data_IF_489907554852
#
_entry.id   IF_489907554852
#
_cell.length_a   1.000
_cell.length_b   1.000
_cell.length_c   1.000
_cell.angle_alpha   90.00
_cell.angle_beta   90.00
_cell.angle_gamma   90.00
#
_symmetry.space_group_name_H-M   'P 1'
#
loop_
_entity.id
_entity.type
_entity.pdbx_description
1 polymer ?
#
# COMPACT_ATOMS: atom_id res chain seq x y z
N UNK A 1 9.70 -0.76 -51.34
CA UNK A 1 10.88 -1.38 -51.67
C UNK A 1 11.81 -1.27 -50.64
N UNK A 2 12.40 -1.79 -49.45
CA UNK A 2 13.11 -2.85 -49.12
C UNK A 2 11.54 -4.01 -48.27
N UNK A 3 12.37 -5.17 -49.20
CA UNK A 3 11.42 -6.46 -48.60
C UNK A 3 12.59 -7.13 -47.41
N UNK A 4 11.02 -7.39 -46.47
CA UNK A 4 12.10 -8.73 -45.44
C UNK A 4 11.11 -9.84 -45.30
N UNK A 5 11.96 -10.97 -45.60
CA UNK A 5 11.78 -11.80 -45.87
C UNK A 5 11.82 -13.06 -44.47
N UNK A 6 10.92 -13.80 -44.36
CA UNK A 6 10.92 -14.38 -42.57
C UNK A 6 11.53 -15.97 -43.13
N UNK A 7 11.95 -17.09 -41.80
CA UNK A 7 11.92 -17.99 -41.70
C UNK A 7 13.70 -18.34 -40.91
N UNK A 8 13.67 -19.24 -40.19
CA UNK A 8 12.13 -20.25 -39.33
C UNK A 8 13.33 -20.93 -37.93
N UNK A 9 12.61 -21.42 -36.93
CA UNK A 9 12.76 -22.35 -35.36
C UNK A 9 13.54 -22.82 -35.89
N UNK A 10 14.56 -23.87 -34.98
CA UNK A 10 15.00 -24.52 -35.01
C UNK A 10 14.82 -25.22 -33.25
N UNK A 11 14.77 -26.10 -32.95
CA UNK A 11 14.97 -27.07 -31.95
C UNK A 11 16.12 -27.79 -30.87
N UNK A 12 16.17 -27.84 -29.76
CA UNK A 12 17.11 -28.73 -28.84
C UNK A 12 18.35 -28.22 -28.86
N UNK A 13 19.15 -29.66 -27.80
CA UNK A 13 18.63 -29.54 -26.93
C UNK A 13 19.60 -29.19 -25.88
N UNK A 14 18.96 -29.62 -24.21
CA UNK A 14 19.57 -29.32 -23.04
C UNK A 14 20.78 -30.12 -22.67
N UNK A 15 22.35 -29.64 -21.91
CA UNK A 15 22.35 -30.46 -21.34
C UNK A 15 22.59 -30.21 -19.63
N UNK A 16 22.36 -31.55 -18.93
CA UNK A 16 22.88 -31.94 -17.28
C UNK A 16 23.55 -30.94 -16.42
N UNK A 17 22.41 -31.04 -15.34
CA UNK A 17 23.53 -30.43 -14.11
C UNK A 17 24.98 -31.25 -13.67
N UNK A 18 25.98 -31.30 -13.15
CA UNK A 18 26.14 -31.51 -11.68
C UNK A 18 25.97 -31.08 -10.31
N UNK A 19 26.09 -32.24 -9.68
CA UNK A 19 26.31 -32.65 -8.25
C UNK A 19 26.07 -31.43 -7.38
N UNK A 20 25.92 -31.46 -6.20
CA UNK A 20 25.63 -31.00 -4.93
C UNK A 20 27.40 -31.43 -4.40
N UNK A 21 27.72 -30.55 -3.72
CA UNK A 21 28.80 -30.44 -2.35
C UNK A 21 28.34 -29.74 -1.03
N UNK A 22 28.25 -31.18 -0.03
CA UNK A 22 27.61 -30.39 1.21
C UNK A 22 29.10 -29.89 1.64
N UNK A 23 28.77 -28.48 2.10
CA UNK A 23 30.36 -27.98 2.95
C UNK A 23 29.56 -28.19 4.44
N UNK A 24 30.04 -28.97 5.32
CA UNK A 24 29.97 -28.83 6.84
C UNK A 24 30.72 -27.65 7.56
N UNK A 25 29.53 -26.79 7.95
CA UNK A 25 30.11 -25.23 8.80
C UNK A 25 30.15 -26.15 10.44
N UNK A 26 31.87 -26.16 10.68
CA UNK A 26 31.64 -26.97 12.13
C UNK A 26 32.20 -25.26 12.76
N UNK A 27 31.78 -25.23 13.96
CA UNK A 27 32.25 -24.84 15.36
C UNK A 27 32.93 -23.70 15.09
N UNK A 28 32.33 -22.28 15.65
CA UNK A 28 33.30 -21.52 16.50
C UNK A 28 32.38 -21.36 18.03
N UNK A 29 32.98 -20.54 18.32
CA UNK A 29 32.56 -20.65 20.37
C UNK A 29 31.74 -19.30 21.18
N UNK A 30 31.33 -19.92 22.30
CA UNK A 30 30.92 -19.70 23.31
C UNK A 30 31.35 -18.23 23.95
N UNK A 31 30.19 -17.35 23.69
CA UNK A 31 30.63 -15.92 24.60
C UNK A 31 29.57 -15.73 25.10
N UNK A 32 29.96 -14.96 26.36
CA UNK A 32 28.84 -14.88 27.75
C UNK A 32 27.36 -14.39 27.11
N UNK A 33 26.76 -14.82 27.62
CA UNK A 33 25.43 -14.08 28.06
C UNK A 33 25.51 -13.59 29.17
N UNK A 34 25.13 -11.64 29.57
CA UNK A 34 24.70 -11.29 30.37
C UNK A 34 23.67 -11.18 30.34
N UNK A 35 22.84 -11.52 31.66
CA UNK A 35 22.11 -11.55 31.98
C UNK A 35 21.30 -9.77 32.36
N UNK A 36 20.34 -9.36 31.59
CA UNK A 36 19.85 -8.03 32.17
C UNK A 36 18.32 -8.72 32.80
N UNK A 37 17.56 -7.93 33.67
CA UNK A 37 16.81 -8.43 34.10
C UNK A 37 15.05 -8.47 34.04
N UNK A 38 14.28 -9.60 33.79
CA UNK A 38 13.21 -9.28 33.53
C UNK A 38 12.49 -8.77 34.04
N UNK A 39 11.58 -7.66 34.31
CA UNK A 39 10.82 -6.86 34.63
C UNK A 39 9.39 -6.92 33.75
N UNK A 40 8.72 -8.02 34.21
CA UNK A 40 7.65 -8.71 34.06
C UNK A 40 6.63 -7.79 33.89
N UNK A 41 5.85 -6.70 34.04
CA UNK A 41 4.90 -5.94 33.52
C UNK A 41 3.84 -6.70 32.20
N UNK A 42 2.67 -7.20 32.54
CA UNK A 42 1.98 -7.68 31.82
C UNK A 42 1.08 -6.47 30.76
N UNK A 43 1.36 -6.65 29.23
CA UNK A 43 0.86 -5.66 28.62
C UNK A 43 -0.82 -5.99 28.12
N UNK A 44 -1.49 -5.42 29.09
CA UNK A 44 -3.10 -6.06 28.71
C UNK A 44 -3.35 -5.46 27.29
N UNK A 45 -3.74 -5.80 26.33
CA UNK A 45 -3.73 -5.82 25.05
C UNK A 45 -5.22 -5.27 24.83
N UNK A 46 -6.40 -6.03 25.79
CA UNK A 46 -7.79 -5.67 25.40
C UNK A 46 -7.99 -4.00 25.80
N UNK A 47 -6.85 -3.26 25.86
CA UNK A 47 -7.70 -1.50 26.05
C UNK A 47 -7.19 -1.04 25.16
N UNK A 48 -6.68 -1.28 24.26
CA UNK A 48 -6.17 -0.42 22.98
C UNK A 48 -6.80 -0.10 21.71
N UNK A 49 -7.93 -1.28 21.49
CA UNK A 49 -8.91 -1.22 20.64
C UNK A 49 -10.11 -0.39 20.83
N UNK A 50 -10.66 0.26 22.29
CA UNK A 50 -11.93 0.84 22.36
C UNK A 50 -11.65 2.31 22.08
N UNK A 51 -12.94 2.65 20.66
CA UNK A 51 -12.25 3.72 20.05
C UNK A 51 -13.53 4.42 20.24
N UNK A 52 -13.01 5.16 21.75
CA UNK A 52 -13.87 6.56 22.50
C UNK A 52 -13.02 7.68 23.07
N UNK A 53 -11.94 7.85 23.03
CA UNK A 53 -11.32 9.01 23.44
C UNK A 53 -10.88 9.41 21.90
N UNK A 54 -11.41 10.70 21.28
CA UNK A 54 -11.20 11.39 20.75
C UNK A 54 -9.31 11.98 20.53
N UNK A 55 -8.72 11.33 20.16
CA UNK A 55 -7.32 12.56 20.48
C UNK A 55 -7.55 13.70 20.88
N UNK A 56 -7.28 14.71 22.04
CA UNK A 56 -7.21 15.79 22.20
C UNK A 56 -6.60 17.02 21.39
N UNK A 57 -5.43 16.33 20.33
CA UNK A 57 -4.98 17.44 19.32
C UNK A 57 -5.15 16.97 17.67
N UNK A 58 -6.08 16.28 17.25
CA UNK A 58 -6.51 16.22 16.03
C UNK A 58 -6.15 17.52 14.98
N UNK A 59 -5.51 17.46 14.04
CA UNK A 59 -5.17 18.47 12.91
C UNK A 59 -6.82 19.11 12.66
N UNK A 60 -7.17 20.40 12.01
CA UNK A 60 -7.90 20.73 11.54
C UNK A 60 -8.27 19.66 10.44
N UNK A 61 -7.81 19.25 9.28
CA UNK A 61 -7.66 18.32 8.68
C UNK A 61 -8.61 16.90 8.83
N UNK A 62 -8.02 16.33 10.03
CA UNK A 62 -8.17 14.85 10.72
C UNK A 62 -9.76 15.02 11.24
N UNK A 63 -9.88 16.73 11.90
CA UNK A 63 -11.07 16.80 12.49
C UNK A 63 -12.11 16.95 11.84
N UNK A 64 -12.07 17.49 10.74
CA UNK A 64 -13.30 18.21 10.07
C UNK A 64 -13.45 16.36 8.87
N UNK A 65 -12.50 16.29 8.23
CA UNK A 65 -12.69 14.53 7.72
C UNK A 65 -13.55 13.86 8.48
N UNK A 66 -13.04 13.17 9.73
CA UNK A 66 -13.80 12.39 10.85
C UNK A 66 -15.21 12.80 10.70
N UNK A 67 -15.73 13.97 11.27
CA UNK A 67 -16.95 14.68 11.30
C UNK A 67 -17.68 14.14 9.92
N UNK A 68 -17.41 14.58 8.80
CA UNK A 68 -18.02 14.27 7.57
C UNK A 68 -18.07 12.59 7.08
N UNK A 69 -16.83 11.99 7.71
CA UNK A 69 -17.09 10.27 7.05
C UNK A 69 -18.02 9.86 8.52
N UNK A 70 -18.08 10.49 9.80
CA UNK A 70 -19.40 10.44 10.59
C UNK A 70 -20.75 10.62 10.14
N UNK A 71 -20.80 11.30 9.57
CA UNK A 71 -22.08 12.15 9.18
C UNK A 71 -22.48 11.45 7.94
N UNK A 72 -21.91 11.16 6.87
CA UNK A 72 -21.65 9.91 6.04
C UNK A 72 -22.40 8.64 6.48
N UNK A 73 -22.21 8.20 7.61
CA UNK A 73 -22.21 7.30 8.37
C UNK A 73 -23.26 6.67 8.75
N UNK A 74 -23.75 8.17 9.72
CA UNK A 74 -25.16 8.55 10.47
C UNK A 74 -26.47 8.74 9.20
N UNK A 75 -25.83 8.53 7.74
CA UNK A 75 -26.61 8.69 6.55
C UNK A 75 -26.93 7.42 6.08
N UNK A 76 -25.99 6.33 6.48
CA UNK A 76 -26.40 5.23 5.88
C UNK A 76 -25.81 5.05 4.36
N UNK A 77 -24.50 5.88 4.39
CA UNK A 77 -24.00 5.84 2.76
C UNK A 77 -23.12 4.39 2.59
N UNK A 78 -22.70 3.86 3.59
CA UNK A 78 -21.52 2.51 3.39
C UNK A 78 -22.63 1.06 3.80
N UNK A 79 -21.62 0.30 2.49
CA UNK A 79 -22.25 -1.18 2.83
C UNK A 79 -21.84 -2.10 3.89
N UNK A 80 -21.64 -1.81 4.75
CA UNK A 80 -21.54 -1.75 6.40
C UNK A 80 -20.96 -1.31 7.12
N UNK A 81 -21.19 -1.20 8.36
CA UNK A 81 -20.58 -0.92 9.69
C UNK A 81 -19.23 -1.17 9.92
N UNK A 82 -18.38 -0.58 9.76
CA UNK A 82 -16.73 -0.82 10.60
C UNK A 82 -16.59 -0.72 11.42
N UNK A 83 -17.09 -0.33 12.33
CA UNK A 83 -17.07 0.17 13.74
C UNK A 83 -17.33 -1.09 14.72
N UNK A 84 -18.33 -2.03 13.72
CA UNK A 84 -18.92 -3.07 14.95
C UNK A 84 -18.22 -4.04 14.29
N UNK A 85 -16.82 -4.27 13.55
CA UNK A 85 -16.38 -4.69 12.68
C UNK A 85 -14.74 -5.61 13.93
N UNK A 86 -14.91 -7.15 14.22
CA UNK A 86 -14.05 -7.47 15.04
C UNK A 86 -12.43 -7.59 14.87
N UNK A 87 -11.18 -6.65 15.13
CA UNK A 87 -10.26 -6.29 15.15
C UNK A 87 -9.19 -7.30 16.30
N UNK A 88 -8.42 -7.70 15.93
CA UNK A 88 -7.69 -8.29 16.67
C UNK A 88 -6.34 -8.19 16.41
N UNK A 89 -4.64 -7.44 17.73
CA UNK A 89 -3.51 -8.22 17.03
C UNK A 89 -2.71 -9.12 17.45
N UNK A 90 -2.65 -9.96 16.60
CA UNK A 90 -2.48 -11.46 16.68
C UNK A 90 -1.46 -11.55 17.15
N UNK A 91 -0.25 -12.51 18.13
CA UNK A 91 0.54 -12.26 19.01
C UNK A 91 2.00 -13.06 17.79
N UNK A 92 2.43 -12.60 18.29
CA UNK A 92 3.90 -13.17 17.08
C UNK A 92 4.73 -12.16 16.74
N UNK A 93 6.04 -12.16 15.58
CA UNK A 93 7.59 -11.29 16.09
C UNK A 93 6.63 -10.08 14.97
N UNK A 94 6.08 -10.04 14.19
CA UNK A 94 5.52 -8.67 13.64
C UNK A 94 3.99 -8.35 14.00
N UNK A 95 3.22 -8.93 15.04
CA UNK A 95 1.85 -8.64 15.76
C UNK A 95 1.26 -8.00 14.75
N UNK A 96 0.65 -8.94 13.68
CA UNK A 96 -0.18 -8.59 12.53
C UNK A 96 -1.99 -8.37 13.61
N UNK A 97 -2.37 -6.84 12.53
CA UNK A 97 -3.48 -6.53 12.83
C UNK A 97 -4.35 -7.23 11.69
N UNK A 98 -5.50 -8.03 12.12
CA UNK A 98 -6.41 -9.28 12.01
C UNK A 98 -7.79 -8.25 12.09
N UNK A 99 -8.82 -7.99 11.02
CA UNK A 99 -10.40 -7.66 10.97
C UNK A 99 -11.06 -8.24 10.24
N UNK A 100 -11.97 -8.81 10.64
CA UNK A 100 -13.24 -9.64 10.09
C UNK A 100 -14.05 -8.89 9.48
N UNK A 101 -14.18 -9.03 7.85
CA UNK A 101 -15.23 -8.26 7.36
C UNK A 101 -16.23 -9.34 6.60
N UNK A 102 -16.95 -9.68 6.82
CA UNK A 102 -17.60 -10.60 6.64
C UNK A 102 -19.03 -9.88 5.32
N UNK A 103 -19.22 -10.70 3.93
CA UNK A 103 -20.17 -10.45 3.23
C UNK A 103 -18.95 -9.57 2.19
N UNK A 104 -18.15 -8.84 2.77
CA UNK A 104 -17.40 -7.68 1.64
C UNK A 104 -17.34 -7.97 -0.15
N UNK A 105 -16.92 -9.74 -0.15
CA UNK A 105 -16.45 -10.09 -1.48
C UNK A 105 -18.07 -9.68 -2.03
N UNK A 106 -19.57 -10.27 -1.50
CA UNK A 106 -20.36 -9.77 -2.46
C UNK A 106 -20.45 -8.96 -3.02
N UNK A 107 -20.10 -7.22 -2.06
CA UNK A 107 -20.64 -6.40 -2.75
C UNK A 107 -19.31 -5.70 -3.50
N UNK A 108 -18.54 -6.53 -3.79
CA UNK A 108 -16.91 -6.19 -4.41
C UNK A 108 -17.71 -5.67 -6.14
N UNK A 109 -17.09 -4.85 -6.50
CA UNK A 109 -17.56 -5.05 -8.27
C UNK A 109 -15.95 -5.53 -8.85
N UNK A 110 -16.32 -6.91 -9.55
CA UNK A 110 -15.50 -7.32 -10.48
C UNK A 110 -14.52 -6.77 -11.21
N UNK A 111 -13.35 -7.19 -11.22
CA UNK A 111 -12.17 -6.27 -11.76
C UNK A 111 -12.58 -6.05 -13.85
N UNK A 112 -12.98 -5.04 -14.43
CA UNK A 112 -13.17 -4.96 -15.34
C UNK A 112 -12.12 -4.93 -16.53
N UNK A 113 -10.65 -5.29 -15.75
CA UNK A 113 -9.60 -5.14 -16.62
C UNK A 113 -8.36 -5.82 -16.57
N UNK A 114 -7.40 -6.29 -17.23
CA UNK A 114 -6.65 -7.32 -17.52
C UNK A 114 -5.77 -7.62 -16.30
N UNK A 115 -6.00 -8.02 -15.70
CA UNK A 115 -4.30 -8.41 -14.56
C UNK A 115 -2.85 -8.85 -14.73
N UNK A 116 -2.71 -8.73 -16.40
CA UNK A 116 -1.06 -8.99 -16.78
C UNK A 116 -1.00 -7.91 -17.23
N UNK A 117 -0.91 -6.59 -17.03
CA UNK A 117 -0.39 -5.05 -17.20
C UNK A 117 -0.92 -4.07 -16.25
N UNK A 118 0.11 -3.76 -15.80
CA UNK A 118 0.36 -2.20 -14.98
C UNK A 118 -0.33 -1.12 -15.36
N UNK A 119 0.02 -0.71 -16.88
CA UNK A 119 -0.29 0.45 -17.40
C UNK A 119 -1.53 -0.18 -18.42
N UNK A 120 -2.66 0.85 -18.46
CA UNK A 120 -3.55 0.60 -19.18
C UNK A 120 -4.29 1.48 -19.37
N UNK A 121 -5.08 2.03 -20.66
CA UNK A 121 -5.79 3.10 -20.94
C UNK A 121 -7.11 3.44 -19.94
N UNK A 122 -7.32 4.31 -19.81
CA UNK A 122 -8.56 4.57 -18.81
C UNK A 122 -9.80 4.27 -20.29
N UNK A 123 -10.84 4.16 -19.32
CA UNK A 123 -12.02 3.69 -20.19
C UNK A 123 -13.25 3.89 -19.39
N UNK A 124 -14.11 5.07 -20.16
CA UNK A 124 -15.10 5.97 -19.68
C UNK A 124 -16.32 4.88 -19.50
N UNK A 125 -16.36 4.03 -20.29
CA UNK A 125 -17.81 2.89 -19.99
C UNK A 125 -17.90 2.00 -18.75
N UNK A 126 -16.35 1.73 -18.58
CA UNK A 126 -16.17 1.10 -17.01
C UNK A 126 -16.50 1.43 -16.19
N UNK A 127 -16.48 1.40 -14.70
CA UNK A 127 -16.62 1.88 -13.27
C UNK A 127 -15.60 2.85 -13.18
N UNK A 128 -16.22 4.49 -12.76
CA UNK A 128 -15.04 4.94 -12.49
C UNK A 128 -15.82 6.45 -11.55
N UNK A 129 -14.54 7.11 -11.29
CA UNK A 129 -15.24 8.14 -9.95
C UNK A 129 -15.95 9.01 -10.41
N UNK A 130 -15.91 9.48 -11.57
CA UNK A 130 -16.85 9.99 -12.21
C UNK A 130 -18.66 9.96 -12.00
N UNK A 131 -18.58 8.62 -11.84
CA UNK A 131 -19.97 8.12 -11.90
C UNK A 131 -20.66 8.09 -10.31
N UNK A 132 -19.75 8.05 -9.67
CA UNK A 132 -20.01 8.26 -7.94
C UNK A 132 -21.30 8.91 -7.41
N UNK A 133 -22.04 8.90 -6.62
CA UNK A 133 -23.31 9.87 -6.33
C UNK A 133 -22.77 11.09 -5.18
N UNK A 134 -23.01 12.45 -5.74
CA UNK A 134 -22.73 13.29 -4.86
C UNK A 134 -22.89 13.34 -3.73
N UNK A 135 -23.19 12.95 -2.79
CA UNK A 135 -23.41 12.46 -1.50
C UNK A 135 -22.32 11.53 -0.16
N UNK A 136 -21.41 11.04 -1.61
CA UNK A 136 -19.79 10.06 -1.53
C UNK A 136 -18.61 10.77 -1.57
N UNK A 137 -18.99 12.48 -1.53
CA UNK A 137 -17.95 13.38 -1.61
C UNK A 137 -18.11 13.83 -0.32
N UNK A 138 -16.62 13.75 0.68
CA UNK A 138 -16.75 14.89 1.38
C UNK A 138 -15.82 15.86 1.19
N UNK A 139 -14.51 15.86 0.53
CA UNK A 139 -13.89 16.95 -0.02
C UNK A 139 -14.25 17.52 -1.47
N UNK A 140 -13.77 18.41 -1.76
CA UNK A 140 -13.15 19.47 -2.87
C UNK A 140 -12.38 19.88 -3.03
N UNK A 141 -11.11 19.72 -3.51
CA UNK A 141 -9.78 21.13 -3.18
C UNK A 141 -9.02 21.31 -4.11
N UNK A 142 -8.25 22.24 -3.99
CA UNK A 142 -7.16 22.72 -4.68
C UNK A 142 -6.14 22.82 -4.15
N UNK A 143 -4.74 23.13 -4.66
CA UNK A 143 -3.87 24.06 -4.43
C UNK A 143 -4.12 25.00 -4.09
N UNK A 144 -3.36 26.02 -2.86
CA UNK A 144 -3.78 27.64 -2.94
C UNK A 144 -2.60 28.11 -2.77
N UNK A 145 -2.52 29.64 -3.73
CA UNK A 145 -1.12 30.15 -3.67
C UNK A 145 -0.48 30.68 -2.17
N UNK A 146 -1.50 30.63 -1.46
CA UNK A 146 -0.99 31.04 0.26
C UNK A 146 -0.12 29.67 0.71
N UNK A 147 0.32 29.44 1.94
CA UNK A 147 0.77 28.14 2.57
C UNK A 147 -0.37 28.58 3.72
N UNK A 148 -1.28 28.64 3.27
CA UNK A 148 -2.71 28.43 4.54
C UNK A 148 -3.63 27.52 4.03
N UNK A 149 -3.97 26.51 4.85
CA UNK A 149 -5.44 25.74 4.48
C UNK A 149 -6.67 26.49 4.94
N UNK A 150 -7.52 26.74 3.79
CA UNK A 150 -8.96 27.36 3.98
C UNK A 150 -9.75 26.29 4.08
N UNK A 151 -11.01 26.22 4.11
CA UNK A 151 -11.74 25.48 4.76
C UNK A 151 -13.39 26.17 4.59
N UNK A 152 -14.26 26.09 3.24
CA UNK A 152 -15.65 26.31 2.65
C UNK A 152 -16.45 25.28 3.04
N UNK A 153 -17.72 25.75 3.51
CA UNK A 153 -18.44 25.03 3.70
C UNK A 153 -19.83 25.80 2.20
N UNK A 154 -20.36 24.50 1.77
CA UNK A 154 -21.37 25.39 0.45
C UNK A 154 -20.67 25.74 -0.76
N UNK A 155 -19.18 25.26 -1.03
CA UNK A 155 -18.28 26.43 -1.84
C UNK A 155 -19.08 25.95 -3.34
N UNK A 156 -19.48 26.64 -4.27
CA UNK A 156 -19.68 26.08 -5.61
C UNK A 156 -18.72 25.11 -6.26
N UNK A 157 -19.92 24.56 -6.92
CA UNK A 157 -18.56 23.54 -7.65
C UNK A 157 -17.92 24.35 -8.43
N UNK A 158 -17.95 25.27 -8.41
CA UNK A 158 -17.03 25.70 -10.03
C UNK A 158 -15.24 26.92 -9.48
N UNK A 159 -15.01 26.70 -8.74
CA UNK A 159 -13.79 26.83 -8.16
C UNK A 159 -12.20 26.38 -9.11
N UNK A 160 -12.71 25.67 -9.68
CA UNK A 160 -11.81 25.00 -10.47
C UNK A 160 -12.07 24.02 -11.28
N UNK A 161 -11.35 23.90 -12.80
CA UNK A 161 -11.77 23.14 -14.14
C UNK A 161 -11.59 21.56 -13.90
N UNK A 162 -11.26 21.34 -12.51
CA UNK A 162 -11.04 19.83 -12.55
C UNK A 162 -9.93 19.94 -11.04
N UNK A 163 -10.97 20.05 -9.80
CA UNK A 163 -10.64 19.85 -8.40
C UNK A 163 -10.40 18.08 -8.25
N UNK A 164 -9.70 18.24 -7.25
CA UNK A 164 -8.97 16.77 -6.16
C UNK A 164 -10.38 16.52 -5.32
N UNK A 165 -10.16 15.32 -5.46
CA UNK A 165 -11.79 15.34 -4.40
C UNK A 165 -10.83 13.86 -3.58
N UNK A 166 -12.03 14.44 -1.97
CA UNK A 166 -11.96 12.92 -1.10
C UNK A 166 -13.24 12.42 -0.96
N UNK A 167 -13.16 10.80 -1.17
CA UNK A 167 -14.67 10.60 -1.53
C UNK A 167 -14.65 9.31 -0.13
N UNK A 168 -15.99 9.06 0.75
CA UNK A 168 -16.08 7.67 1.32
C UNK A 168 -15.42 6.86 0.36
N UNK A 169 -14.69 5.74 1.19
CA UNK A 169 -15.15 4.40 0.54
C UNK A 169 -15.94 4.05 1.02
N UNK A 170 -17.26 3.75 0.44
CA UNK A 170 -18.55 3.00 0.42
C UNK A 170 -18.52 1.48 1.24
N UNK A 171 -17.25 0.77 1.02
CA UNK A 171 -16.87 -0.29 1.74
C UNK A 171 -15.21 -0.55 2.86
N UNK A 172 -15.55 0.26 3.87
CA UNK A 172 -14.24 0.93 4.63
C UNK A 172 -13.72 -0.32 5.29
N UNK A 173 -12.55 -0.25 5.61
CA UNK A 173 -11.83 -1.55 6.37
C UNK A 173 -11.35 -1.02 7.46
N UNK A 174 -11.36 0.23 7.62
CA UNK A 174 -10.88 1.04 8.84
C UNK A 174 -11.53 2.36 9.42
N UNK A 175 -11.69 2.70 10.08
CA UNK A 175 -12.42 3.92 10.91
C UNK A 175 -11.44 5.29 9.39
N UNK A 176 -13.07 5.97 9.04
CA UNK A 176 -12.63 6.95 8.10
C UNK A 176 -11.93 7.10 7.06
N UNK A 177 -12.37 4.85 6.40
CA UNK A 177 -11.81 4.75 5.09
C UNK A 177 -12.31 5.58 3.78
N UNK A 178 -11.31 6.50 3.15
CA UNK A 178 -11.57 7.75 2.12
C UNK A 178 -10.39 7.42 0.66
N UNK A 179 -11.22 7.74 -0.25
CA UNK A 179 -10.54 7.75 -1.07
C UNK A 179 -10.01 8.97 -1.94
N UNK A 180 -9.04 9.12 -2.23
CA UNK A 180 -8.18 10.24 -2.75
C UNK A 180 -8.36 10.34 -4.32
N UNK A 181 -8.60 10.60 -5.11
CA UNK A 181 -8.92 10.69 -6.53
C UNK A 181 -8.14 12.61 -6.86
N UNK A 182 -7.09 12.33 -7.29
CA UNK A 182 -6.61 13.89 -7.79
C UNK A 182 -7.35 13.92 -9.33
N UNK A 183 -7.36 15.26 -9.57
CA UNK A 183 -8.33 15.71 -10.88
C UNK A 183 -9.33 14.91 -11.45
N UNK A 184 -10.51 14.63 -10.65
CA UNK A 184 -11.60 13.76 -10.99
C UNK A 184 -12.28 13.60 -12.26
N UNK A 185 -11.79 14.96 -13.11
CA UNK A 185 -12.43 14.96 -14.33
C UNK A 185 -11.55 14.40 -15.36
N UNK A 186 -10.30 14.82 -15.40
CA UNK A 186 -8.97 14.19 -16.16
C UNK A 186 -9.42 13.08 -16.34
N UNK A 187 -9.80 12.08 -15.46
CA UNK A 187 -10.19 10.88 -15.68
C UNK A 187 -8.71 10.32 -15.99
N UNK A 188 -7.43 10.55 -15.27
CA UNK A 188 -6.26 9.97 -15.32
C UNK A 188 -6.16 8.47 -14.93
N UNK A 189 -5.44 7.21 -15.52
CA UNK A 189 -5.18 5.94 -15.23
C UNK A 189 -4.82 6.01 -14.27
N UNK A 190 -4.78 4.63 -13.37
CA UNK A 190 -4.79 4.13 -11.95
C UNK A 190 -3.10 4.01 -12.43
N UNK A 191 -2.16 5.16 -12.65
CA UNK A 191 -0.89 5.09 -13.08
C UNK A 191 0.12 6.49 -11.89
N UNK A 192 0.68 5.91 -11.28
CA UNK A 192 1.42 7.17 -10.76
C UNK A 192 2.24 7.81 -11.72
N UNK A 193 1.91 9.21 -11.35
CA UNK A 193 2.62 10.30 -11.45
C UNK A 193 3.21 11.62 -10.62
N UNK A 194 4.25 12.36 -10.62
CA UNK A 194 4.65 13.06 -9.66
C UNK A 194 3.59 14.18 -8.93
N UNK A 195 2.52 14.94 -10.06
CA UNK A 195 2.03 15.49 -9.38
C UNK A 195 1.10 14.97 -8.56
N UNK A 196 0.20 13.85 -8.84
CA UNK A 196 -0.68 13.48 -8.17
C UNK A 196 -0.18 12.31 -6.96
N UNK A 197 1.12 11.83 -7.50
CA UNK A 197 1.90 11.50 -5.85
C UNK A 197 2.26 12.53 -4.33
N UNK A 198 2.58 13.69 -5.31
CA UNK A 198 3.13 14.74 -3.92
C UNK A 198 1.89 15.09 -3.60
N UNK A 199 0.77 15.11 -4.08
CA UNK A 199 -0.27 15.52 -3.87
C UNK A 199 -0.83 14.62 -2.50
N UNK A 200 -0.94 13.23 -2.91
CA UNK A 200 -1.19 11.98 -1.72
C UNK A 200 -0.44 12.18 -0.26
N UNK A 201 0.98 12.83 -0.82
CA UNK A 201 1.96 12.98 0.06
C UNK A 201 1.60 14.32 1.31
N UNK A 202 0.86 15.38 0.64
CA UNK A 202 0.71 16.57 1.23
C UNK A 202 -0.93 16.32 2.06
N UNK A 203 -1.63 15.29 1.48
CA UNK A 203 -3.11 14.68 2.48
C UNK A 203 -2.28 14.03 3.71
N UNK A 204 -1.34 13.28 3.81
CA UNK A 204 -0.69 12.44 4.87
C UNK A 204 -0.03 13.52 5.76
N UNK A 205 0.76 14.72 5.65
CA UNK A 205 1.11 16.00 5.95
C UNK A 205 0.45 16.83 6.94
N UNK A 206 -0.89 16.72 6.43
CA UNK A 206 -2.31 17.59 6.61
C UNK A 206 -2.46 17.38 7.79
N UNK A 207 -2.51 15.64 7.87
CA UNK A 207 -3.18 14.66 8.21
C UNK A 207 -2.57 15.04 10.38
N UNK A 208 -1.50 15.30 10.03
CA UNK A 208 -0.05 15.55 10.90
C UNK A 208 -0.83 14.25 12.26
N UNK A 209 -1.08 13.10 11.82
CA UNK A 209 -0.95 12.15 12.45
C UNK A 209 -0.18 10.87 11.71
N UNK A 210 0.62 10.07 12.65
CA UNK A 210 0.98 8.55 12.36
C UNK A 210 0.42 7.63 11.98
N UNK A 211 -1.12 7.69 12.73
CA UNK A 211 -2.07 6.71 12.96
C UNK A 211 -3.09 6.90 11.35
N UNK A 212 -2.93 7.44 11.03
CA UNK A 212 -3.78 8.18 9.26
C UNK A 212 -2.54 7.52 8.57
N UNK A 213 -2.65 6.90 7.41
CA UNK A 213 -2.10 6.60 6.45
C UNK A 213 -2.63 6.47 4.79
N UNK A 214 -2.11 6.77 3.98
CA UNK A 214 -2.65 6.65 2.63
C UNK A 214 -1.39 5.85 2.01
N UNK A 215 -2.60 5.01 1.19
CA UNK A 215 -2.09 4.20 0.62
C UNK A 215 -2.42 3.97 -1.19
N UNK A 216 -1.31 3.07 -1.92
CA UNK A 216 -1.55 3.24 -3.49
C UNK A 216 -1.53 2.01 -3.94
N UNK A 217 -2.33 1.14 -4.41
CA UNK A 217 -2.52 0.14 -5.38
C UNK A 217 -2.30 0.10 -6.46
N UNK A 218 -1.01 -0.59 -7.29
CA UNK A 218 -1.10 -0.70 -8.87
C UNK A 218 -1.92 -1.35 -9.17
N UNK A 219 -2.58 -1.43 -10.64
CA UNK A 219 -2.68 -2.43 -11.51
C UNK A 219 -2.09 -3.67 -11.43
N UNK A 220 -2.53 -5.09 -11.47
CA UNK A 220 -1.76 -6.68 -10.86
C UNK A 220 -1.76 -6.53 -9.24
N UNK A 221 -1.59 -5.58 -8.30
CA UNK A 221 -1.33 -5.21 -7.52
C UNK A 221 -2.62 -5.05 -6.60
N UNK A 222 -3.77 -5.63 -6.75
CA UNK A 222 -4.95 -5.65 -5.89
C UNK A 222 -5.58 -3.97 -6.63
N UNK A 223 -5.21 -3.18 -7.12
CA UNK A 223 -6.19 -1.91 -7.47
C UNK A 223 -7.59 -2.47 -8.44
N UNK A 224 -8.53 -2.14 -8.26
CA UNK A 224 -9.68 -2.69 -8.47
C UNK A 224 -10.51 -2.04 -9.86
N UNK A 225 -10.42 -0.66 -9.87
CA UNK A 225 -10.98 0.60 -10.85
C UNK A 225 -9.53 0.97 -10.86
N UNK A 226 -9.39 1.39 -12.72
CA UNK A 226 -8.72 2.49 -13.60
C UNK A 226 -8.97 3.66 -13.70
N UNK A 227 -9.00 4.56 -12.65
CA UNK A 227 -9.27 5.72 -12.42
C UNK A 227 -8.38 5.73 -11.48
N UNK A 228 -7.13 6.90 -11.02
CA UNK A 228 -6.38 7.26 -10.07
C UNK A 228 -6.78 7.56 -9.18
N UNK A 229 -6.35 6.61 -8.08
CA UNK A 229 -6.84 6.74 -6.85
C UNK A 229 -6.21 6.37 -5.51
N UNK A 230 -5.69 7.02 -4.56
CA UNK A 230 -5.19 6.60 -3.75
C UNK A 230 -6.07 6.24 -2.38
N UNK A 231 -5.67 5.44 -1.08
CA UNK A 231 -6.95 5.06 -0.08
C UNK A 231 -6.05 5.80 1.29
N UNK A 232 -7.04 6.13 2.10
CA UNK A 232 -6.45 6.26 3.42
C UNK A 232 -8.02 6.09 4.49
N UNK A 233 -7.20 5.74 6.01
CA UNK A 233 -7.40 5.50 6.51
C UNK A 233 -6.80 5.88 8.53
N UNK A 234 -8.01 6.08 9.22
CA UNK A 234 -7.15 5.78 10.72
C UNK A 234 -7.47 4.43 11.06
N UNK A 235 -6.01 4.25 11.73
CA UNK A 235 -6.24 3.01 12.51
C UNK A 235 -5.05 3.11 13.26
N UNK A 236 -5.48 3.18 14.81
CA UNK A 236 -4.65 3.70 15.73
C UNK A 236 -3.91 2.41 16.82
N UNK A 237 -3.33 1.48 15.55
CA UNK A 237 -2.02 0.69 15.93
C UNK A 237 -1.29 0.59 14.87
N UNK A 238 0.16 0.85 15.60
CA UNK A 238 1.68 0.10 14.85
C UNK A 238 1.28 -0.38 13.99
N UNK A 239 1.95 -0.58 12.34
CA UNK A 239 1.56 -1.13 11.75
C UNK A 239 2.68 -2.26 11.64
N UNK A 240 2.99 -3.67 11.45
CA UNK A 240 4.09 -4.56 10.93
C UNK A 240 4.94 -3.78 10.39
N UNK A 241 4.66 -3.54 9.13
CA UNK A 241 5.55 -2.72 8.11
C UNK A 241 6.73 -1.64 8.87
N UNK A 242 5.87 -0.91 9.62
CA UNK A 242 6.44 0.62 10.22
C UNK A 242 7.43 0.14 11.31
N UNK A 243 7.19 -0.88 11.94
CA UNK A 243 8.24 -1.57 13.04
C UNK A 243 9.71 -2.12 12.39
N UNK A 244 9.43 -2.83 10.81
CA UNK A 244 10.46 -3.53 10.27
C UNK A 244 11.67 -3.30 10.56
N UNK A 245 12.54 -4.05 10.83
CA UNK A 245 13.97 -3.49 10.57
C UNK A 245 14.11 -3.09 9.25
N UNK A 246 14.89 -2.49 9.24
CA UNK A 246 15.68 -2.02 7.49
C UNK A 246 16.82 -1.88 7.54
N UNK A 247 17.60 -2.32 6.10
CA UNK A 247 19.16 -2.07 5.80
C UNK A 247 19.49 -0.85 4.98
N UNK A 248 20.18 -0.04 5.07
CA UNK A 248 20.03 1.04 4.82
C UNK A 248 21.12 0.48 3.32
N UNK A 249 20.41 1.37 1.91
CA UNK A 249 21.23 0.98 0.41
C UNK A 249 22.26 1.76 0.35
N UNK A 250 21.46 2.94 0.05
CA UNK A 250 22.10 4.12 -0.32
C UNK A 250 21.54 5.29 0.11
N UNK A 251 21.91 6.58 -0.55
CA UNK A 251 20.92 7.91 -0.52
C UNK A 251 21.36 8.38 -2.15
N UNK A 252 20.30 9.05 -2.23
CA UNK A 252 20.00 9.87 -3.91
C UNK A 252 19.32 11.41 -2.97
N UNK A 253 18.89 11.97 -4.19
CA UNK A 253 18.45 12.94 -4.90
C UNK A 253 19.41 13.92 -3.42
N UNK A 254 18.30 15.14 -3.34
CA UNK A 254 18.77 15.75 -2.08
C UNK A 254 18.97 15.03 -0.91
N UNK A 255 19.46 13.96 -0.89
CA UNK A 255 19.31 13.13 1.13
C UNK A 255 18.28 12.43 1.08
N UNK A 256 17.51 11.74 0.23
CA UNK A 256 16.59 10.50 0.38
C UNK A 256 17.21 9.25 0.30
N UNK A 257 17.07 8.47 1.79
CA UNK A 257 17.45 7.85 2.20
C UNK A 257 17.34 6.21 1.44
N UNK A 258 17.67 5.44 1.01
CA UNK A 258 17.20 4.26 0.77
C UNK A 258 17.16 3.17 1.48
N UNK A 259 16.13 2.49 2.00
CA UNK A 259 16.71 1.00 2.88
C UNK A 259 16.10 -0.03 2.33
N UNK A 260 16.44 -1.34 2.21
CA UNK A 260 15.58 -2.67 2.07
C UNK A 260 14.61 -2.65 3.22
N UNK A 261 13.82 -3.79 3.79
CA UNK A 261 13.01 -4.45 4.38
C UNK A 261 13.72 -5.65 4.88
N UNK A 262 14.00 -5.80 6.18
CA UNK A 262 14.34 -7.10 6.63
C UNK A 262 13.55 -7.77 7.41
N UNK A 263 13.71 -9.10 7.57
CA UNK A 263 12.69 -9.61 8.57
C UNK A 263 11.22 -9.53 8.59
N UNK A 264 10.60 -8.89 7.35
CA UNK A 264 9.37 -8.51 6.99
C UNK A 264 9.39 -9.68 6.25
N UNK A 265 7.94 -10.25 6.28
CA UNK A 265 7.57 -11.30 4.57
C UNK A 265 7.66 -10.61 3.28
N UNK A 266 7.41 -9.50 3.47
CA UNK A 266 7.15 -8.79 1.91
C UNK A 266 8.33 -7.82 1.32
N UNK A 267 9.40 -8.37 0.83
CA UNK A 267 10.20 -7.52 -0.11
C UNK A 267 9.65 -6.33 -0.31
N UNK A 268 11.05 -5.31 -0.11
CA UNK A 268 10.30 -3.66 -0.71
C UNK A 268 11.39 -2.71 0.30
N UNK A 269 10.92 -1.82 0.04
CA UNK A 269 11.61 -0.73 0.20
C UNK A 269 11.54 0.18 1.24
N UNK A 270 12.05 0.84 1.73
CA UNK A 270 11.64 2.41 2.93
C UNK A 270 12.64 3.67 2.46
N UNK A 271 11.53 4.56 2.17
CA UNK A 271 12.02 5.88 2.04
C UNK A 271 12.15 6.89 2.79
N UNK A 272 12.83 7.42 3.40
CA UNK A 272 12.87 8.64 4.21
C UNK A 272 13.77 9.65 4.02
N UNK A 273 13.96 10.88 4.74
CA UNK A 273 14.89 11.99 4.51
C UNK A 273 14.32 12.91 3.10
N UNK A 274 15.58 13.39 2.90
CA UNK A 274 15.48 14.41 1.82
C UNK A 274 15.60 15.91 2.53
N UNK A 275 15.85 16.83 1.62
CA UNK A 275 15.53 18.57 2.20
C UNK A 275 14.17 18.80 2.26
N UNK A 276 13.09 18.67 1.61
CA UNK A 276 12.08 18.54 1.48
C UNK A 276 11.25 17.74 1.16
N UNK A 277 9.79 17.52 1.20
CA UNK A 277 8.60 16.52 0.89
C UNK A 277 8.51 16.12 -0.38
N UNK A 278 9.14 17.19 -1.28
CA UNK A 278 8.91 17.33 -2.41
C UNK A 278 10.09 16.03 -3.13
N UNK A 279 11.32 16.16 -2.57
CA UNK A 279 12.43 15.20 -3.16
C UNK A 279 12.41 14.39 -2.76
N UNK A 280 11.35 13.81 -1.50
CA UNK A 280 11.38 12.19 -0.96
C UNK A 280 10.17 11.88 -2.01
N UNK A 281 9.46 12.60 -2.30
CA UNK A 281 8.23 12.45 -3.28
C UNK A 281 8.64 11.77 -4.72
N UNK A 282 9.53 13.04 -5.21
CA UNK A 282 10.05 13.09 -6.56
C UNK A 282 10.75 11.73 -6.34
N UNK A 283 11.92 10.81 -5.41
CA UNK A 283 12.77 9.92 -5.44
C UNK A 283 11.55 8.81 -5.62
N UNK A 284 10.55 8.34 -4.71
CA UNK A 284 9.78 7.66 -4.37
C UNK A 284 8.72 7.17 -5.78
N UNK A 285 7.95 8.52 -6.50
CA UNK A 285 7.19 8.54 -7.48
C UNK A 285 7.75 8.31 -8.79
N UNK A 286 9.44 7.94 -8.75
CA UNK A 286 10.27 7.62 -10.01
C UNK A 286 10.15 6.36 -9.93
N UNK A 287 10.55 5.50 -7.92
CA UNK A 287 10.88 4.42 -8.51
C UNK A 287 9.42 3.88 -8.91
N UNK A 288 8.49 4.23 -8.49
CA UNK A 288 7.07 3.44 -9.20
C UNK A 288 6.83 3.94 -10.43
N UNK A 289 7.28 4.92 -11.13
CA UNK A 289 7.00 5.01 -12.62
C UNK A 289 8.10 3.85 -13.26
N UNK A 290 9.24 3.80 -12.83
CA UNK A 290 9.84 2.94 -13.13
C UNK A 290 9.86 1.22 -13.07
N UNK A 291 8.89 1.10 -11.65
CA UNK A 291 8.19 -0.38 -11.70
C UNK A 291 6.75 -0.04 -13.07
N UNK A 292 6.62 0.87 -13.12
CA UNK A 292 5.12 0.47 -14.26
C UNK A 292 5.38 0.47 -14.96
N UNK A 293 6.46 1.02 -15.83
CA UNK A 293 6.53 0.90 -16.82
C UNK A 293 7.36 -0.40 -17.40
N UNK A 294 7.94 -1.05 -16.43
CA UNK A 294 8.59 -2.28 -16.44
C UNK A 294 7.68 -3.48 -16.26
N UNK A 295 6.53 -3.37 -16.02
CA UNK A 295 5.20 -4.09 -15.62
C UNK A 295 5.47 -4.83 -14.80
N UNK A 296 5.92 -3.90 -13.70
CA UNK A 296 6.58 -4.95 -12.34
C UNK A 296 4.78 -4.08 -11.18
N UNK A 297 3.97 -4.99 -10.67
CA UNK A 297 2.80 -4.44 -10.00
C UNK A 297 3.29 -4.28 -8.39
N UNK A 298 2.99 -3.18 -7.99
CA UNK A 298 3.39 -2.56 -6.66
C UNK A 298 2.55 -1.73 -5.49
N UNK A 299 3.04 -1.67 -4.41
CA UNK A 299 1.89 -1.11 -3.32
C UNK A 299 2.87 -0.24 -3.00
N UNK A 300 2.44 1.21 -2.40
CA UNK A 300 3.20 2.14 -1.71
C UNK A 300 2.25 2.44 -0.53
N UNK A 301 2.50 2.82 0.69
CA UNK A 301 2.43 3.03 2.10
C UNK A 301 3.10 4.06 2.30
N UNK A 302 2.31 5.29 2.57
CA UNK A 302 2.70 6.53 2.84
C UNK A 302 2.44 6.79 4.50
N UNK A 303 3.20 6.91 5.61
CA UNK A 303 3.32 6.54 6.44
C UNK A 303 3.46 8.02 7.33
N UNK A 304 3.74 8.09 8.36
CA UNK A 304 4.37 9.41 9.93
C UNK A 304 3.87 10.59 8.78
N UNK A 305 2.75 10.63 8.29
CA UNK A 305 2.17 12.15 8.41
C UNK A 305 3.00 12.22 7.01
N UNK A 306 3.41 10.96 6.10
CA UNK A 306 4.31 12.03 4.10
C UNK A 306 5.52 11.82 5.24
N UNK A 307 6.57 11.52 6.11
CA UNK A 307 7.81 11.44 5.91
C UNK A 307 8.76 10.04 5.88
N UNK A 308 8.02 8.83 6.21
CA UNK A 308 8.45 7.55 6.09
C UNK A 308 7.64 6.46 4.77
N UNK A 309 7.93 6.39 3.69
CA UNK A 309 7.36 5.47 2.45
C UNK A 309 7.68 3.50 2.58
N UNK A 310 7.08 3.24 2.47
CA UNK A 310 7.29 1.90 1.90
C UNK A 310 6.42 1.94 0.45
N UNK A 311 7.34 1.18 -0.39
CA UNK A 311 7.46 0.48 -1.55
C UNK A 311 7.19 -1.09 -1.41
N UNK A 312 6.09 -1.90 -1.62
CA UNK A 312 6.25 -3.20 -1.05
C UNK A 312 5.77 -3.76 -2.56
N UNK A 313 6.28 -5.12 -2.82
CA UNK A 313 6.25 -5.88 -4.27
C UNK A 313 5.79 -6.60 -4.30
N UNK A 314 5.42 -7.00 -5.09
CA UNK A 314 4.19 -8.34 -5.14
C UNK A 314 3.94 -9.04 -6.22
N UNK A 315 3.67 -10.28 -6.67
CA UNK A 315 3.35 -10.83 -7.62
C UNK A 315 2.26 -11.97 -7.76
N UNK A 316 1.46 -11.59 -6.79
CA UNK A 316 -0.04 -12.54 -6.28
C UNK A 316 -0.72 -12.76 -7.51
N UNK A 317 -1.05 -11.65 -8.24
CA UNK A 317 -1.70 -12.54 -9.63
C UNK A 317 -1.31 -12.65 -10.29
N UNK A 318 0.02 -12.78 -10.46
CA UNK A 318 0.58 -13.55 -11.77
C UNK A 318 0.56 -15.18 -11.05
N UNK A 319 1.06 -15.22 -10.08
CA UNK A 319 1.26 -16.39 -9.29
C UNK A 319 -0.21 -17.42 -9.17
N UNK A 320 -1.61 -16.52 -8.89
CA UNK A 320 -2.73 -16.93 -9.58
C UNK A 320 -3.27 -17.03 -11.02
N UNK A 321 -2.55 -16.57 -11.72
CA UNK A 321 -2.60 -16.40 -13.35
C UNK A 321 -2.02 -18.00 -14.02
N UNK A 322 -1.00 -18.46 -13.32
CA UNK A 322 0.00 -19.13 -13.93
C UNK A 322 -0.60 -20.61 -12.67
N UNK A 323 -1.47 -20.50 -11.66
CA UNK A 323 -1.93 -21.44 -10.87
C UNK A 323 -0.89 -21.77 -10.03
N UNK A 324 0.10 -21.45 -9.97
CA UNK A 324 1.16 -21.24 -8.68
C UNK A 324 0.75 -20.99 -7.38
N UNK A 325 -0.25 -20.11 -7.18
CA UNK A 325 -0.80 -19.53 -5.82
C UNK A 325 -1.50 -20.94 -4.76
N UNK A 326 -1.20 -21.24 -3.70
CA UNK A 326 -1.63 -22.26 -3.00
C UNK A 326 -3.06 -21.53 -2.90
N UNK A 327 -3.75 -23.16 -2.93
CA UNK A 327 -5.27 -23.67 -2.71
C UNK A 327 -5.51 -23.17 -1.01
N UNK A 328 -4.22 -22.96 -0.60
CA UNK A 328 -5.26 -22.64 1.31
C UNK A 328 -5.41 -21.35 1.35
N UNK A 329 -4.34 -19.94 0.54
CA UNK A 329 -4.60 -19.32 0.47
C UNK A 329 -5.72 -18.74 -0.93
N UNK A 330 -5.96 -19.07 -1.71
CA UNK A 330 -7.23 -18.86 -2.86
C UNK A 330 -8.11 -19.30 -1.59
N UNK A 331 -8.00 -20.18 -1.18
CA UNK A 331 -9.52 -20.53 -0.56
C UNK A 331 -9.56 -19.53 1.06
N UNK A 332 -8.96 -19.39 1.58
CA UNK A 332 -8.80 -17.84 2.63
C UNK A 332 -9.28 -16.37 2.08
N UNK A 333 -9.49 -16.66 0.25
CA UNK A 333 -9.82 -15.33 -0.53
C UNK A 333 -9.00 -13.69 0.32
N UNK A 334 -7.48 -14.11 0.92
CA UNK A 334 -7.26 -12.71 1.10
C UNK A 334 -6.78 -11.71 0.24
N UNK A 335 -6.89 -10.63 -0.16
CA UNK A 335 -6.40 -9.53 -0.99
C UNK A 335 -5.15 -8.81 -0.68
N UNK A 336 -3.73 -9.45 -1.30
CA UNK A 336 -2.28 -8.46 -0.73
C UNK A 336 -2.57 -7.25 -1.58
N UNK A 337 -3.31 -6.35 -0.90
CA UNK A 337 -3.02 -5.04 -1.37
C UNK A 337 -2.30 -4.12 -0.22
N UNK A 338 -2.24 -3.05 -0.57
CA UNK A 338 -0.95 -2.27 0.81
C UNK A 338 -1.27 -2.70 1.67
N UNK A 339 -2.36 -2.76 2.32
CA UNK A 339 -3.00 -2.71 3.76
C UNK A 339 -2.39 -4.26 3.87
N UNK A 340 -3.16 -5.09 3.53
CA UNK A 340 -2.58 -6.64 3.68
C UNK A 340 -1.05 -6.65 3.78
N UNK A 341 -0.35 -6.22 2.84
CA UNK A 341 0.89 -5.97 2.81
C UNK A 341 1.83 -5.43 4.26
N UNK A 342 1.52 -4.27 4.35
CA UNK A 342 1.64 -3.54 5.77
C UNK A 342 1.21 -4.22 6.59
N UNK A 343 0.52 -4.94 6.95
CA UNK A 343 0.01 -5.93 8.41
C UNK A 343 -1.36 -5.65 8.78
N UNK A 344 -2.36 -5.15 8.04
CA UNK A 344 -3.44 -5.06 8.38
C UNK A 344 -4.01 -5.95 7.38
N UNK A 345 -4.47 -7.22 8.03
CA UNK A 345 -5.03 -8.50 7.20
C UNK A 345 -6.54 -7.91 7.38
N UNK A 346 -7.16 -7.53 6.53
CA UNK A 346 -8.82 -8.08 6.47
C UNK A 346 -9.03 -9.40 5.97
N UNK A 347 -9.82 -10.04 6.83
CA UNK A 347 -10.43 -11.45 7.05
C UNK A 347 -11.63 -11.52 6.61
N UNK A 348 -12.65 -12.22 5.68
CA UNK A 348 -13.69 -12.36 5.59
C UNK A 348 -14.45 -13.75 5.95
N UNK A 349 -13.78 -14.50 6.55
CA UNK A 349 -14.75 -15.74 6.85
C UNK A 349 -14.02 -15.75 8.42
N UNK A 350 -15.20 -15.89 9.18
CA UNK A 350 -15.29 -15.89 10.35
C UNK A 350 -14.12 -17.15 11.22
N UNK A 351 -14.13 -18.35 9.90
CA UNK A 351 -13.38 -19.64 10.08
C UNK A 351 -11.77 -18.62 10.19
N UNK A 352 -11.59 -17.70 9.16
CA UNK A 352 -10.25 -17.91 9.05
C UNK A 352 -9.94 -16.50 10.08
N UNK A 353 -11.05 -15.52 10.69
CA UNK A 353 -10.56 -15.28 11.37
C UNK A 353 -9.65 -15.62 13.19
N UNK A 354 -10.41 -16.48 13.23
CA UNK A 354 -10.75 -16.82 14.68
C UNK A 354 -9.78 -18.26 14.53
N UNK A 355 -8.80 -18.88 13.47
CA UNK A 355 -8.11 -19.71 13.24
C UNK A 355 -6.33 -19.29 12.63
N UNK A 356 -6.78 -17.89 12.40
CA UNK A 356 -5.36 -16.99 12.11
C UNK A 356 -4.27 -17.04 12.75
N UNK A 357 -3.70 -17.12 12.84
CA UNK A 357 -1.98 -17.18 12.98
C UNK A 357 -0.93 -16.27 12.75
N UNK A 358 -0.01 -15.58 13.53
CA UNK A 358 0.76 -15.09 12.72
C UNK A 358 2.07 -15.57 11.67
N UNK A 359 2.18 -16.82 11.97
CA UNK A 359 2.54 -17.87 10.60
C UNK A 359 2.10 -18.33 9.52
N UNK A 360 0.61 -18.12 9.75
CA UNK A 360 -0.36 -18.90 8.29
C UNK A 360 -0.09 -17.22 7.72
N UNK A 361 -0.49 -16.30 8.30
CA UNK A 361 -0.40 -14.95 7.41
C UNK A 361 0.94 -14.44 7.20
N UNK A 362 2.27 -14.09 7.96
CA UNK A 362 3.22 -14.70 7.60
C UNK A 362 3.47 -15.10 6.24
N UNK A 363 3.21 -16.67 6.23
CA UNK A 363 3.01 -17.47 5.08
C UNK A 363 2.13 -17.20 3.64
N UNK A 364 1.20 -16.72 3.76
CA UNK A 364 0.12 -15.79 2.80
C UNK A 364 1.68 -14.57 2.20
N UNK A 365 2.16 -14.12 3.01
CA UNK A 365 2.56 -12.53 2.94
C UNK A 365 3.95 -12.91 1.83
N UNK A 366 4.47 -14.14 2.46
CA UNK A 366 5.41 -14.32 1.77
C UNK A 366 5.12 -14.99 0.14
N UNK A 367 3.87 -15.80 0.04
CA UNK A 367 3.71 -16.27 -1.11
C UNK A 367 2.98 -14.85 -2.02
N UNK A 368 2.40 -14.02 -1.55
CA UNK A 368 2.26 -12.65 -2.61
C UNK A 368 3.87 -12.22 -2.80
N UNK A 369 4.65 -11.96 -2.07
CA UNK A 369 5.82 -11.33 -2.53
C UNK A 369 6.41 -11.51 -3.56
N UNK A 370 7.52 -11.18 -4.00
CA UNK A 370 8.67 -11.50 -4.68
C UNK A 370 9.25 -12.71 -3.71
N UNK A 371 10.05 -13.77 -4.73
CA UNK A 371 11.30 -14.49 -4.25
C UNK A 371 12.59 -13.91 -4.29
N UNK A 372 13.70 -13.61 -3.60
CA UNK A 372 15.05 -13.72 -2.77
C UNK A 372 15.52 -12.63 -4.16
N UNK A 373 15.86 -14.16 -5.15
CA UNK A 373 16.22 -13.72 -6.12
C UNK A 373 15.98 -13.16 -7.64
N UNK A 374 14.51 -12.81 -7.42
CA UNK A 374 13.42 -11.64 -8.14
C UNK A 374 13.61 -10.42 -7.19
N UNK A 375 13.44 -10.32 -6.42
CA UNK A 375 13.96 -8.81 -5.18
C UNK A 375 15.38 -8.47 -5.74
N UNK A 376 16.08 -9.55 -5.54
CA UNK A 376 17.62 -9.17 -5.58
C UNK A 376 18.09 -8.25 -7.07
N UNK A 377 17.08 -9.00 -8.07
CA UNK A 377 17.62 -8.44 -9.27
C UNK A 377 17.04 -7.09 -9.61
N UNK A 378 15.31 -6.84 -9.20
CA UNK A 378 14.58 -5.83 -9.42
C UNK A 378 15.27 -4.72 -8.41
N UNK A 379 15.76 -5.00 -7.44
CA UNK A 379 16.64 -3.65 -6.52
C UNK A 379 17.93 -2.97 -7.45
N UNK A 380 18.67 -4.34 -7.54
CA UNK A 380 19.82 -3.71 -8.73
C UNK A 380 19.51 -2.55 -9.30
N UNK A 381 18.56 -3.16 -10.30
CA UNK A 381 17.91 -2.19 -11.48
C UNK A 381 17.11 -1.09 -11.04
N UNK A 382 16.22 -1.15 -9.87
CA UNK A 382 15.55 0.21 -9.30
C UNK A 382 16.84 1.26 -8.58
N UNK A 383 17.51 0.82 -8.00
CA UNK A 383 18.91 1.29 -7.61
C UNK A 383 19.59 1.92 -8.72
N UNK A 384 20.11 1.35 -9.87
CA UNK A 384 20.57 1.93 -10.96
C UNK A 384 19.77 3.20 -11.29
N UNK A 385 18.35 2.77 -12.25
CA UNK A 385 17.51 3.85 -11.93
C UNK A 385 17.62 4.70 -11.52
N UNK A 386 16.81 4.96 -10.42
CA UNK A 386 17.18 5.75 -9.67
C UNK A 386 18.74 6.90 -9.02
N UNK A 387 19.59 6.61 -9.22
CA UNK A 387 21.25 6.44 -9.16
C UNK A 387 21.74 7.96 -10.81
N UNK A 388 20.66 7.36 -11.29
CA UNK A 388 20.97 8.16 -13.02
C UNK A 388 20.08 9.14 -13.34
N UNK A 389 19.06 9.50 -12.29
CA UNK A 389 17.80 10.21 -12.75
C UNK A 389 17.85 11.67 -11.64
N UNK A 390 19.18 11.12 -10.76
CA UNK A 390 19.44 12.24 -9.75
C UNK A 390 21.21 12.95 -10.71
N UNK A 391 20.32 14.57 -11.03
CA UNK A 391 21.47 15.65 -11.68
C UNK A 391 22.79 15.63 -10.73
N UNK A 392 23.97 14.94 -11.40
CA UNK A 392 25.30 15.22 -11.64
C UNK A 392 25.43 16.83 -10.24
N UNK A 393 25.79 16.62 -9.37
CA UNK A 393 25.93 17.91 -8.54
C UNK A 393 26.75 19.14 -9.54
#
# INVERSE_FOLDING_TARGET
MPVISPLPFSLLPAPAAPAASRARWNSFPHHRLLRAGMCSNGFDSTNCLRMEEVEPNLSPFLHKLFKEWDDCKARGLFHHNITTCETKVLPGEHNFVATLIEGRDQKKRPTEFGMNQVLQPFHSDKFNFTKVKPEEVIFRFQETENDSAQYFDGAPPTVSASPSSILINVSPIGYCHVLLIPQIQECLPQRVDRESFLLAMYVAREAKNPFFRVGYNSLGAFATINHLHFQAYYLKVQYPVEKAPTEKLTVVGNGVSISQLVRYPVSGFAFEGGASLEDLSQVVSDACIFLQENNRPFNVLISESGKRLFLLLQCYAEKQASGKASQEFLDMRINPAVWELSGHLVLKRRKDYDEASAATLCGFLVEASLSEAEFQELKKCVLEFLASASPEK
#
